data_IF_014038607588
#
_entry.id   IF_014038607588
#
_cell.length_a   1.000
_cell.length_b   1.000
_cell.length_c   1.000
_cell.angle_alpha   90.00
_cell.angle_beta   90.00
_cell.angle_gamma   90.00
#
_symmetry.space_group_name_H-M   'P 1'
#
loop_
_entity.id
_entity.type
_entity.pdbx_description
1 polymer ?
#
# COMPACT_ATOMS: atom_id res chain seq x y z
N UNK A 1 -15.26 -5.70 -11.00
CA UNK A 1 -16.61 -4.80 -10.74
C UNK A 1 -16.07 -4.54 -8.90
N UNK A 2 -15.34 -3.67 -8.80
CA UNK A 2 -15.05 -3.18 -7.68
C UNK A 2 -15.78 -2.89 -6.40
N UNK A 3 -16.16 -3.89 -5.90
CA UNK A 3 -16.49 -3.99 -4.21
C UNK A 3 -16.02 -2.52 -3.22
N UNK A 4 -17.09 -1.19 -3.72
CA UNK A 4 -16.62 -0.71 -2.43
C UNK A 4 -16.51 -1.40 -0.83
N UNK A 5 -15.25 -2.10 -0.40
CA UNK A 5 -15.25 -2.37 0.89
C UNK A 5 -15.15 -1.38 1.72
N UNK A 6 -16.43 -1.42 2.02
CA UNK A 6 -17.00 -0.73 3.47
C UNK A 6 -16.52 -1.62 4.57
N UNK A 7 -15.27 -1.97 4.69
CA UNK A 7 -15.09 -3.36 5.74
C UNK A 7 -14.01 -3.11 6.67
N UNK A 8 -13.77 -2.62 7.64
CA UNK A 8 -12.59 -2.27 8.86
C UNK A 8 -12.61 -1.13 9.14
N UNK A 9 -13.53 -0.39 9.62
CA UNK A 9 -13.69 0.41 10.85
C UNK A 9 -13.05 -0.28 12.02
N UNK A 10 -11.78 -0.50 12.63
CA UNK A 10 -11.82 -1.14 13.92
C UNK A 10 -12.83 -0.44 15.37
N UNK A 11 -13.25 -1.30 15.92
CA UNK A 11 -13.91 -0.38 17.36
C UNK A 11 -13.38 0.68 17.74
N UNK A 12 -13.63 1.90 17.62
CA UNK A 12 -12.85 3.07 18.37
C UNK A 12 -12.53 4.18 18.02
N UNK A 13 -12.60 4.29 16.56
CA UNK A 13 -12.45 5.35 15.71
C UNK A 13 -13.88 5.81 15.18
N UNK A 14 -14.37 6.94 15.65
CA UNK A 14 -15.66 7.45 14.89
C UNK A 14 -15.03 8.32 13.89
N UNK A 15 -14.68 7.88 12.40
CA UNK A 15 -14.01 8.86 11.00
C UNK A 15 -15.70 9.18 10.62
N UNK A 16 -15.81 10.57 10.49
CA UNK A 16 -16.86 11.39 9.73
C UNK A 16 -17.07 10.67 8.05
N UNK A 17 -17.80 11.05 7.44
CA UNK A 17 -18.10 10.16 6.42
C UNK A 17 -17.30 10.93 5.03
N UNK A 18 -17.25 12.16 4.93
CA UNK A 18 -15.92 12.57 4.41
C UNK A 18 -14.77 12.44 4.40
N UNK A 19 -14.01 11.87 5.57
CA UNK A 19 -12.98 11.44 5.69
C UNK A 19 -12.87 10.13 5.28
N UNK A 20 -13.85 9.41 5.48
CA UNK A 20 -13.90 7.74 4.68
C UNK A 20 -13.75 7.97 3.22
N UNK A 21 -14.58 8.80 2.84
CA UNK A 21 -14.44 9.20 0.77
C UNK A 21 -13.16 9.29 0.62
N UNK A 22 -12.53 10.89 1.28
CA UNK A 22 -11.54 11.05 0.77
C UNK A 22 -9.75 9.87 0.80
N UNK A 23 -10.16 8.94 2.27
CA UNK A 23 -9.17 8.01 2.26
C UNK A 23 -9.62 7.40 0.90
N UNK A 24 -10.63 6.72 0.68
CA UNK A 24 -11.19 5.81 -0.56
C UNK A 24 -10.71 6.41 -1.89
N UNK A 25 -10.67 7.57 -1.74
CA UNK A 25 -10.20 8.03 -3.47
C UNK A 25 -8.89 8.09 -3.26
N UNK A 26 -8.16 8.18 -2.60
CA UNK A 26 -6.57 8.35 -1.88
C UNK A 26 -6.27 7.03 -2.70
N UNK A 27 -6.84 5.56 -1.73
CA UNK A 27 -6.23 4.55 -1.98
C UNK A 27 -6.65 3.65 -3.32
N UNK A 28 -7.67 4.32 -4.31
CA UNK A 28 -8.16 3.96 -5.41
C UNK A 28 -7.33 4.45 -6.40
N UNK A 29 -6.68 6.01 -6.08
CA UNK A 29 -5.47 6.47 -7.07
C UNK A 29 -4.29 6.00 -6.69
N UNK A 30 -3.71 5.35 -5.68
CA UNK A 30 -2.44 4.26 -5.30
C UNK A 30 -2.92 2.97 -5.72
N UNK A 31 -3.95 2.38 -5.63
CA UNK A 31 -4.37 1.05 -6.33
C UNK A 31 -4.11 1.09 -7.91
N UNK A 32 -4.70 2.04 -8.42
CA UNK A 32 -4.31 1.99 -9.78
C UNK A 32 -3.04 2.33 -10.18
N UNK A 33 -2.10 2.82 -9.53
CA UNK A 33 -0.78 3.12 -9.84
C UNK A 33 0.08 1.73 -9.77
N UNK A 34 -0.04 1.04 -8.72
CA UNK A 34 0.11 -0.47 -8.60
C UNK A 34 0.19 -1.08 -9.60
N UNK A 35 -1.21 -1.09 -10.38
CA UNK A 35 -1.59 -1.79 -10.91
C UNK A 35 -0.92 -1.65 -12.38
N UNK A 36 -0.16 0.13 -12.69
CA UNK A 36 0.75 0.63 -13.82
C UNK A 36 1.80 0.12 -13.74
N UNK A 37 2.32 -0.13 -12.57
CA UNK A 37 3.59 -0.78 -11.80
C UNK A 37 4.05 -2.06 -12.31
N UNK A 38 3.39 -2.83 -12.06
CA UNK A 38 3.55 -4.61 -12.12
C UNK A 38 1.89 -4.85 -12.55
N UNK A 39 2.46 -5.68 -14.15
CA UNK A 39 1.77 -6.03 -15.66
C UNK A 39 1.15 -6.88 -15.62
N UNK A 40 2.13 -7.90 -15.33
CA UNK A 40 2.24 -9.30 -15.48
C UNK A 40 3.22 -9.96 -14.75
N UNK A 41 2.71 -11.35 -14.65
CA UNK A 41 3.04 -12.22 -13.33
C UNK A 41 5.07 -12.18 -13.43
N UNK A 42 5.56 -12.36 -14.32
CA UNK A 42 7.02 -12.17 -14.35
C UNK A 42 7.78 -10.58 -14.35
N UNK A 43 7.08 -9.79 -14.04
CA UNK A 43 7.40 -8.24 -14.16
C UNK A 43 7.84 -8.13 -12.31
N UNK A 44 8.50 -7.52 -12.24
CA UNK A 44 9.28 -7.16 -11.13
C UNK A 44 9.17 -5.52 -10.77
N UNK A 45 8.73 -4.68 -9.82
CA UNK A 45 8.99 -3.49 -9.28
C UNK A 45 9.43 -3.49 -8.05
N UNK A 46 9.91 -2.25 -7.18
CA UNK A 46 9.97 -1.66 -6.30
C UNK A 46 8.88 -0.96 -6.01
N UNK A 47 8.04 -0.54 -5.25
CA UNK A 47 7.11 0.45 -4.71
C UNK A 47 7.79 1.09 -3.65
N UNK A 48 7.61 2.34 -3.19
CA UNK A 48 7.72 3.14 -2.21
C UNK A 48 6.59 4.14 -1.74
N UNK A 49 5.98 3.83 -0.36
CA UNK A 49 5.06 4.45 -0.38
C UNK A 49 5.41 5.57 0.58
N UNK A 50 5.87 7.11 0.56
CA UNK A 50 6.43 7.61 1.64
C UNK A 50 5.98 8.59 2.23
N UNK A 51 5.21 7.69 3.44
CA UNK A 51 3.97 8.90 4.16
C UNK A 51 3.81 8.25 5.38
N UNK A 52 3.59 8.68 6.58
CA UNK A 52 3.46 8.01 7.93
C UNK A 52 2.07 6.80 8.01
N UNK A 53 1.48 7.76 7.36
CA UNK A 53 -0.18 6.89 7.28
C UNK A 53 -0.07 5.57 6.73
N UNK A 54 1.27 5.36 6.05
CA UNK A 54 1.19 4.00 5.92
C UNK A 54 1.07 2.81 6.45
N UNK A 55 1.81 3.44 7.73
CA UNK A 55 2.40 2.14 9.06
C UNK A 55 0.54 2.14 9.91
N UNK A 56 -0.06 2.77 9.16
CA UNK A 56 -1.75 2.47 10.23
C UNK A 56 -2.39 1.28 9.37
N UNK A 57 -3.02 0.51 10.71
CA UNK A 57 -4.01 -0.85 9.97
C UNK A 57 -4.67 -0.83 9.14
N UNK A 58 -5.51 0.40 9.18
CA UNK A 58 -6.33 1.05 7.71
C UNK A 58 -5.61 1.24 6.69
N UNK A 59 -4.40 1.99 6.56
CA UNK A 59 -4.14 2.27 5.40
C UNK A 59 -3.42 1.08 4.96
N UNK A 60 -2.90 0.04 5.38
CA UNK A 60 -2.23 -1.10 5.26
C UNK A 60 -3.44 -2.16 4.44
N UNK A 61 -4.72 -1.90 5.43
CA UNK A 61 -6.29 -2.69 4.90
C UNK A 61 -6.96 -2.27 3.25
N UNK A 62 -6.45 -0.72 3.24
CA UNK A 62 -6.91 -0.41 1.95
C UNK A 62 -6.12 -0.89 0.85
N UNK A 63 -4.71 -1.46 0.98
CA UNK A 63 -3.83 -2.20 -0.25
C UNK A 63 -4.32 -3.24 -0.75
N UNK A 64 -3.96 -3.91 -1.81
CA UNK A 64 -4.49 -4.81 -2.50
C UNK A 64 -3.70 -6.27 -1.46
N UNK A 65 -4.79 -6.70 -1.18
CA UNK A 65 -4.59 -8.56 -0.48
C UNK A 65 -2.96 -9.02 -0.55
N UNK A 66 -2.75 -8.89 -2.13
CA UNK A 66 -1.35 -9.42 -2.58
C UNK A 66 -0.13 -8.74 -2.39
N UNK A 67 -0.69 -7.08 -2.14
CA UNK A 67 0.53 -6.13 -1.40
C UNK A 67 0.43 -6.18 -0.37
N UNK A 68 -0.46 -6.14 0.51
CA UNK A 68 -0.74 -6.01 2.22
C UNK A 68 0.30 -6.97 2.51
N UNK A 69 0.24 -8.51 2.13
CA UNK A 69 1.10 -9.11 3.02
C UNK A 69 2.62 -9.32 2.74
N UNK A 70 3.16 -8.64 2.02
CA UNK A 70 4.55 -8.23 1.82
C UNK A 70 4.62 -6.77 1.69
N UNK A 71 3.95 -5.80 2.23
CA UNK A 71 4.06 -4.40 2.52
C UNK A 71 5.03 -4.33 3.84
N UNK A 72 6.02 -3.74 3.54
CA UNK A 72 6.93 -3.42 4.85
C UNK A 72 7.56 -2.27 5.62
N UNK A 73 6.62 -1.84 6.47
CA UNK A 73 6.84 -0.17 6.94
C UNK A 73 8.17 -0.42 7.71
N UNK A 74 8.99 1.14 7.20
CA UNK A 74 10.74 1.00 7.37
C UNK A 74 10.39 2.09 8.40
N UNK A 75 11.32 2.15 9.20
CA UNK A 75 11.56 3.57 10.14
C UNK A 75 12.67 4.73 9.79
N UNK A 76 13.64 3.76 8.79
CA UNK A 76 14.61 4.76 8.50
C UNK A 76 15.00 4.72 6.83
N UNK A 77 15.53 5.41 5.93
CA UNK A 77 15.58 5.11 4.81
C UNK A 77 17.13 3.95 4.32
N UNK A 78 17.98 4.26 5.09
CA UNK A 78 19.32 3.89 5.01
C UNK A 78 18.81 1.76 4.59
N UNK A 79 18.16 1.21 5.11
CA UNK A 79 17.68 -0.52 5.84
C UNK A 79 16.98 -0.24 4.61
N UNK A 80 15.75 0.41 4.68
CA UNK A 80 15.42 0.32 2.77
C UNK A 80 15.93 0.36 1.86
N UNK A 81 16.84 1.39 1.87
CA UNK A 81 17.74 1.74 0.35
C UNK A 81 18.50 0.15 0.26
N UNK A 82 19.06 -0.53 1.37
CA UNK A 82 19.86 -2.09 1.68
C UNK A 82 18.91 -2.85 0.55
N UNK A 83 17.88 -2.91 1.54
CA UNK A 83 16.56 -3.83 1.00
C UNK A 83 16.27 -3.72 -0.80
N UNK A 84 15.77 -2.82 -1.20
CA UNK A 84 15.96 -2.27 -2.31
C UNK A 84 16.95 -2.79 -3.54
N UNK A 85 18.53 -2.62 -3.04
CA UNK A 85 19.41 -2.85 -3.94
C UNK A 85 19.36 -4.61 -3.52
N UNK A 86 19.54 -5.07 -2.50
CA UNK A 86 19.54 -6.66 -2.57
C UNK A 86 18.09 -7.01 -3.68
N UNK A 87 16.86 -6.64 -3.42
CA UNK A 87 15.61 -7.13 -4.47
C UNK A 87 16.38 -7.29 -5.83
N UNK A 88 16.72 -6.05 -6.22
CA UNK A 88 17.16 -5.91 -7.41
C UNK A 88 18.86 -6.80 -7.91
N UNK A 89 19.30 -6.83 -7.12
CA UNK A 89 20.00 -7.48 -7.50
C UNK A 89 20.41 -9.20 -7.86
N UNK A 90 18.62 -9.87 -7.00
CA UNK A 90 18.61 -11.46 -7.05
C UNK A 90 17.72 -11.33 -8.08
N UNK A 91 17.23 -10.47 -8.96
CA UNK A 91 16.44 -10.07 -10.23
C UNK A 91 17.53 -9.84 -11.42
N UNK A 92 18.45 -9.75 -11.42
CA UNK A 92 19.23 -9.38 -12.90
C UNK A 92 18.86 -10.62 -13.83
#
# INVERSE_FOLDING_TARGET
>A
MFSLQASFLPEGEVRSPGQIYYESLCFKAVNQSIGKAIRHSKDYAVLILADHRYSRPNSISSLPGWIAIHFKVSANFGPSLASIRKFLSMRK
#
